data_IF_887858270030
#
_entry.id   IF_887858270030
#
_cell.length_a   1.000
_cell.length_b   1.000
_cell.length_c   1.000
_cell.angle_alpha   90.00
_cell.angle_beta   90.00
_cell.angle_gamma   90.00
#
_symmetry.space_group_name_H-M   'P 1'
#
loop_
_entity.id
_entity.type
_entity.pdbx_description
1 polymer ?
#
# COMPACT_ATOMS: atom_id res chain seq x y z
N UNK A 1 14.61 -3.56 27.98
CA UNK A 1 14.66 -4.05 26.86
C UNK A 1 14.55 -4.01 25.41
N UNK A 2 15.26 -3.19 24.46
CA UNK A 2 14.69 -3.15 23.27
C UNK A 2 13.95 -4.04 22.44
N UNK A 3 13.53 -4.50 22.20
CA UNK A 3 12.27 -5.49 20.85
C UNK A 3 13.40 -5.19 19.45
N UNK A 4 14.14 -6.68 19.06
CA UNK A 4 15.04 -6.19 18.05
C UNK A 4 13.57 -6.10 17.03
N UNK A 5 14.18 -4.87 16.10
CA UNK A 5 13.21 -5.12 15.20
C UNK A 5 13.79 -5.84 14.02
N UNK A 6 12.92 -6.31 13.19
CA UNK A 6 12.40 -7.43 12.45
C UNK A 6 12.05 -6.48 10.93
N UNK A 7 12.79 -7.31 10.00
CA UNK A 7 12.39 -6.26 8.64
C UNK A 7 11.95 -7.53 7.74
N UNK A 8 10.59 -7.58 7.07
CA UNK A 8 10.41 -8.40 6.35
C UNK A 8 10.56 -7.93 5.37
N UNK A 9 10.85 -8.21 3.99
CA UNK A 9 11.37 -7.58 2.39
C UNK A 9 10.11 -9.13 1.61
N UNK A 10 9.48 -8.27 1.22
CA UNK A 10 8.93 -9.13 0.04
C UNK A 10 9.22 -8.63 -1.37
N UNK A 11 10.14 -9.41 -2.15
CA UNK A 11 10.97 -9.71 -3.31
C UNK A 11 9.94 -9.76 -3.98
N UNK A 12 9.16 -8.75 -4.70
CA UNK A 12 8.77 -9.38 -5.95
C UNK A 12 9.57 -8.75 -7.42
N UNK A 13 10.29 -9.84 -7.70
CA UNK A 13 10.80 -9.84 -8.59
C UNK A 13 10.30 -9.45 -10.13
N UNK A 14 10.15 -7.96 -10.54
CA UNK A 14 9.98 -7.39 -11.50
C UNK A 14 10.64 -7.89 -12.48
N UNK A 15 9.65 -8.75 -13.91
CA UNK A 15 10.36 -8.39 -14.85
C UNK A 15 10.27 -6.69 -15.50
N UNK A 16 11.46 -6.32 -15.19
CA UNK A 16 12.00 -4.82 -15.03
C UNK A 16 11.49 -3.72 -14.60
N UNK A 17 12.51 -3.94 -13.20
CA UNK A 17 11.99 -2.72 -12.29
C UNK A 17 13.55 -2.10 -12.27
N UNK A 18 13.75 -0.64 -12.74
CA UNK A 18 15.40 0.08 -12.40
C UNK A 18 14.75 0.70 -10.99
N UNK A 19 15.50 0.25 -9.63
CA UNK A 19 15.90 1.47 -9.20
C UNK A 19 17.00 1.18 -8.06
N UNK A 20 18.38 1.94 -8.12
CA UNK A 20 19.33 2.18 -7.23
C UNK A 20 18.97 2.39 -6.00
N UNK A 21 19.41 2.15 -4.86
CA UNK A 21 19.81 2.01 -3.98
C UNK A 21 20.92 3.22 -3.67
N UNK A 22 20.60 4.22 -3.07
CA UNK A 22 21.52 5.36 -2.30
C UNK A 22 22.33 4.37 -1.10
N UNK A 23 23.44 3.58 -1.29
CA UNK A 23 24.70 3.27 -0.67
C UNK A 23 25.41 5.06 0.30
N UNK A 24 24.59 5.32 1.83
CA UNK A 24 25.35 6.35 2.35
C UNK A 24 26.54 5.70 2.44
N UNK A 25 27.61 5.87 2.18
CA UNK A 25 29.50 5.56 2.51
C UNK A 25 29.39 4.03 2.15
N UNK A 26 30.75 3.35 1.61
CA UNK A 26 31.65 2.68 1.37
C UNK A 26 32.12 2.42 0.07
N UNK A 27 32.96 1.73 -0.29
CA UNK A 27 33.14 1.47 -1.69
C UNK A 27 32.91 0.21 -2.35
N UNK A 28 32.42 -0.02 -3.77
CA UNK A 28 32.66 -1.40 -3.92
C UNK A 28 33.61 -1.64 -4.94
N UNK A 29 34.06 -2.71 -4.06
CA UNK A 29 35.04 -3.98 -4.26
C UNK A 29 35.06 -4.40 -5.94
N UNK A 30 36.03 -4.43 -7.10
CA UNK A 30 35.95 -5.30 -8.13
C UNK A 30 35.15 -6.46 -7.97
N UNK A 31 34.17 -7.17 -8.33
CA UNK A 31 33.77 -8.33 -8.82
C UNK A 31 33.64 -8.39 -10.06
N UNK A 32 34.50 -9.77 -10.85
CA UNK A 32 35.13 -9.98 -12.36
C UNK A 32 33.91 -9.20 -13.10
N UNK A 33 34.21 -8.77 -14.24
CA UNK A 33 33.44 -8.60 -15.12
C UNK A 33 34.19 -9.13 -16.31
N UNK A 34 33.61 -10.20 -17.18
CA UNK A 34 34.40 -10.57 -18.39
C UNK A 34 33.12 -10.20 -19.33
N UNK A 35 34.34 -9.52 -20.32
CA UNK A 35 32.74 -8.18 -21.77
C UNK A 35 32.71 -8.95 -22.80
N UNK A 36 31.56 -9.19 -23.35
CA UNK A 36 31.27 -9.62 -24.94
C UNK A 36 30.74 -8.53 -24.67
N UNK A 37 30.77 -8.09 -26.32
CA UNK A 37 30.35 -6.74 -26.77
C UNK A 37 28.49 -6.96 -26.91
N UNK A 38 27.87 -6.03 -26.35
CA UNK A 38 26.80 -6.34 -26.58
C UNK A 38 25.43 -7.01 -25.99
N UNK A 39 25.48 -6.99 -24.72
CA UNK A 39 24.04 -7.23 -23.93
C UNK A 39 24.25 -6.81 -22.79
N UNK A 40 22.97 -5.83 -22.66
CA UNK A 40 22.57 -4.74 -21.15
C UNK A 40 22.51 -6.18 -19.99
N UNK A 41 23.46 -6.68 -19.66
CA UNK A 41 22.88 -7.54 -18.28
C UNK A 41 21.98 -6.52 -17.35
N UNK A 42 21.13 -7.22 -16.93
CA UNK A 42 19.67 -7.39 -16.09
C UNK A 42 20.08 -8.26 -14.98
N UNK A 43 20.01 -7.45 -13.40
CA UNK A 43 20.11 -8.76 -12.68
C UNK A 43 19.05 -8.47 -12.22
N UNK A 44 18.18 -9.26 -12.08
CA UNK A 44 17.14 -9.53 -11.18
C UNK A 44 17.61 -10.39 -10.01
N UNK A 45 17.88 -10.02 -9.00
CA UNK A 45 18.74 -10.68 -7.40
C UNK A 45 17.20 -11.28 -6.99
N UNK A 46 17.78 -12.68 -7.15
CA UNK A 46 16.92 -13.96 -6.37
C UNK A 46 16.69 -13.77 -4.62
N UNK A 47 15.88 -13.95 -4.04
CA UNK A 47 16.14 -14.24 -2.39
C UNK A 47 17.38 -14.84 -2.07
N UNK A 48 17.94 -15.92 -2.87
CA UNK A 48 18.93 -16.95 -2.84
C UNK A 48 20.27 -16.16 -2.95
N UNK A 49 20.38 -14.99 -4.12
CA UNK A 49 21.76 -14.22 -4.29
C UNK A 49 21.32 -12.64 -3.46
N UNK A 50 20.16 -12.53 -2.65
CA UNK A 50 20.29 -11.24 -2.27
C UNK A 50 20.86 -12.06 -0.48
N UNK A 51 20.48 -13.36 -0.10
CA UNK A 51 20.80 -13.89 1.14
C UNK A 51 22.51 -14.36 0.89
N UNK A 52 23.10 -14.41 -0.22
CA UNK A 52 24.42 -15.02 -0.65
C UNK A 52 25.10 -13.75 -0.33
N UNK A 53 24.98 -12.59 -0.95
CA UNK A 53 25.85 -11.60 -1.01
C UNK A 53 25.56 -10.91 0.22
N UNK A 54 24.15 -10.32 1.19
CA UNK A 54 24.10 -10.40 2.50
C UNK A 54 25.24 -11.34 3.19
N UNK A 55 25.03 -12.49 3.54
CA UNK A 55 26.12 -13.15 4.14
C UNK A 55 27.69 -13.01 3.98
N UNK A 56 27.80 -12.71 2.46
CA UNK A 56 29.07 -12.42 2.39
C UNK A 56 29.96 -10.83 2.76
N UNK A 57 28.85 -10.08 2.54
CA UNK A 57 28.91 -8.51 3.29
C UNK A 57 29.40 -8.36 4.78
N UNK A 58 28.81 -10.10 5.65
CA UNK A 58 29.09 -10.44 6.72
C UNK A 58 29.99 -10.49 7.15
N UNK A 59 30.46 -11.48 6.61
CA UNK A 59 32.27 -12.40 5.94
C UNK A 59 33.17 -11.30 6.07
N UNK A 60 32.86 -10.31 5.14
CA UNK A 60 33.86 -9.23 5.03
C UNK A 60 34.14 -8.20 6.39
N UNK A 61 33.17 -8.48 7.11
CA UNK A 61 32.99 -6.87 8.09
C UNK A 61 33.60 -7.46 8.95
N UNK A 62 34.59 -8.64 8.94
CA UNK A 62 35.64 -8.83 10.47
C UNK A 62 36.88 -8.32 11.51
N UNK A 63 36.56 -7.07 10.54
CA UNK A 63 38.01 -5.91 11.38
C UNK A 63 37.36 -4.99 12.62
N UNK A 64 36.59 -4.45 12.30
CA UNK A 64 35.82 -3.29 12.90
C UNK A 64 34.81 -2.84 14.02
N UNK A 65 34.00 -3.83 13.46
CA UNK A 65 32.51 -3.34 13.90
C UNK A 65 32.37 -4.35 15.07
N UNK A 66 33.32 -5.31 15.65
CA UNK A 66 33.08 -6.76 16.91
C UNK A 66 31.98 -6.20 18.32
N UNK A 67 32.43 -4.51 18.75
CA UNK A 67 31.42 -4.17 19.66
C UNK A 67 30.04 -3.76 19.57
N UNK A 68 29.61 -3.83 18.46
CA UNK A 68 28.23 -3.20 18.08
C UNK A 68 27.23 -4.36 18.05
N UNK A 69 25.47 -4.39 19.28
CA UNK A 69 24.89 -5.22 18.67
C UNK A 69 24.32 -5.03 17.84
N UNK A 70 24.20 -5.89 16.50
CA UNK A 70 23.53 -5.65 15.23
C UNK A 70 22.08 -4.78 15.63
N UNK A 71 21.71 -3.90 14.74
CA UNK A 71 20.17 -2.98 15.59
C UNK A 71 19.29 -3.58 14.28
N UNK A 72 19.70 -4.91 13.95
CA UNK A 72 18.37 -5.65 13.35
C UNK A 72 18.67 -7.32 13.68
N UNK A 73 17.71 -7.54 14.34
CA UNK A 73 17.81 -9.14 14.47
C UNK A 73 17.64 -10.17 13.31
N UNK A 74 16.47 -9.72 12.67
CA UNK A 74 16.58 -10.82 11.54
C UNK A 74 15.63 -10.26 10.50
N UNK A 75 16.66 -10.70 9.31
CA UNK A 75 15.38 -10.56 8.38
C UNK A 75 14.86 -11.77 7.59
N UNK A 76 13.92 -11.70 7.38
CA UNK A 76 12.91 -12.50 6.42
C UNK A 76 12.64 -12.09 4.66
N UNK A 77 12.89 -13.37 4.37
CA UNK A 77 12.78 -12.83 2.52
C UNK A 77 12.04 -13.76 2.27
N UNK A 78 11.15 -12.91 1.50
CA UNK A 78 9.59 -13.91 1.07
C UNK A 78 9.33 -13.62 -0.70
N UNK A 79 9.83 -15.57 -1.15
CA UNK A 79 9.42 -14.45 -2.62
C UNK A 79 7.66 -14.14 -2.73
N UNK A 80 7.07 -13.41 -4.06
CA UNK A 80 5.96 -13.35 -3.93
C UNK A 80 5.47 -14.39 -5.01
N UNK A 81 6.03 -15.72 -5.11
CA UNK A 81 5.22 -16.52 -6.19
C UNK A 81 4.79 -17.49 -4.69
N UNK A 82 5.32 -17.54 -3.53
CA UNK A 82 4.70 -18.54 -2.51
C UNK A 82 3.17 -18.15 -2.12
N UNK A 83 3.19 -17.00 -2.38
CA UNK A 83 1.37 -16.49 -1.73
C UNK A 83 1.35 -15.09 -2.88
N UNK A 84 0.26 -15.57 -4.10
CA UNK A 84 -0.26 -14.96 -4.69
C UNK A 84 -1.74 -14.47 -4.30
N UNK A 85 -2.12 -15.17 -3.47
CA UNK A 85 -3.29 -15.07 -2.53
C UNK A 85 -3.82 -13.87 -2.06
N UNK A 86 -2.85 -13.26 -1.41
CA UNK A 86 -2.91 -12.20 -0.62
C UNK A 86 -3.27 -10.50 -1.95
N UNK A 87 -2.30 -11.36 -2.80
CA UNK A 87 -2.46 -9.64 -3.68
C UNK A 87 -3.86 -9.55 -4.83
N UNK A 88 -4.03 -11.20 -4.70
CA UNK A 88 -5.21 -11.28 -5.84
C UNK A 88 -6.13 -10.60 -4.81
N UNK A 89 -6.65 -10.81 -3.68
CA UNK A 89 -7.71 -10.52 -2.63
C UNK A 89 -7.74 -8.55 -2.36
N UNK A 90 -9.39 -8.45 -2.63
CA UNK A 90 -9.12 -6.68 -2.63
C UNK A 90 -9.18 -6.16 -1.33
N UNK A 91 -8.04 -5.15 -1.05
CA UNK A 91 -7.44 -4.43 0.12
C UNK A 91 -8.59 -3.74 0.66
N UNK A 92 -8.96 -3.87 2.20
CA UNK A 92 -10.21 -3.28 2.70
C UNK A 92 -9.79 -2.34 3.75
N UNK A 93 -8.36 -1.90 4.18
CA UNK A 93 -7.89 -0.48 4.48
C UNK A 93 -7.93 0.57 4.27
N UNK A 94 -7.70 1.78 4.45
CA UNK A 94 -8.15 3.04 3.91
C UNK A 94 -6.57 3.27 2.66
N UNK A 95 -5.84 2.49 3.13
CA UNK A 95 -4.46 3.23 2.50
C UNK A 95 -4.33 2.17 1.21
N UNK A 96 -4.84 0.81 1.50
CA UNK A 96 -4.91 0.34 0.38
C UNK A 96 -6.11 0.25 -0.48
N UNK A 97 -7.39 1.08 -0.02
CA UNK A 97 -8.54 1.39 -1.17
C UNK A 97 -7.85 2.48 -1.89
N UNK A 98 -6.91 3.41 -1.47
CA UNK A 98 -6.06 4.77 -1.47
C UNK A 98 -5.24 4.13 -3.19
N UNK A 99 -4.83 3.48 -2.25
CA UNK A 99 -3.79 2.28 -3.67
C UNK A 99 -4.42 2.16 -4.66
N UNK A 100 -5.43 1.33 -4.32
CA UNK A 100 -6.22 0.78 -5.35
C UNK A 100 -7.13 1.53 -6.79
N UNK A 101 -8.04 2.55 -5.65
CA UNK A 101 -8.41 3.69 -6.51
C UNK A 101 -7.56 5.14 -7.43
N UNK A 102 -6.47 5.60 -6.83
CA UNK A 102 -5.28 6.22 -6.82
C UNK A 102 -4.26 5.70 -7.16
N UNK A 103 -4.10 4.82 -7.28
CA UNK A 103 -2.32 4.35 -7.40
C UNK A 103 -1.37 5.06 -6.44
N UNK A 104 -0.94 4.61 -5.36
CA UNK A 104 0.42 5.18 -4.72
C UNK A 104 1.64 5.45 -5.59
N UNK A 105 2.50 6.07 -5.41
CA UNK A 105 3.72 6.15 -6.29
C UNK A 105 5.26 6.43 -5.26
N UNK A 106 5.71 5.44 -5.19
CA UNK A 106 6.75 5.97 -4.33
C UNK A 106 6.10 6.61 -2.71
N UNK A 107 5.28 6.35 -1.84
CA UNK A 107 4.52 6.95 -1.08
C UNK A 107 3.77 8.20 -1.06
N UNK A 108 4.03 8.73 -2.62
CA UNK A 108 2.77 9.74 -3.20
C UNK A 108 1.89 9.47 -3.57
N UNK A 109 0.57 10.37 -3.81
CA UNK A 109 -0.76 10.16 -4.57
C UNK A 109 -1.17 11.50 -5.34
N UNK A 110 -1.62 11.33 -6.21
CA UNK A 110 -1.78 12.65 -7.26
C UNK A 110 -3.69 12.58 -7.30
N UNK A 111 -4.12 13.64 -6.01
CA UNK A 111 -5.31 13.85 -6.39
C UNK A 111 -5.77 14.50 -7.48
N UNK A 112 -6.87 13.83 -8.12
CA UNK A 112 -7.68 14.89 -9.15
C UNK A 112 -8.66 16.08 -8.42
N UNK A 113 -9.46 16.05 -9.47
CA UNK A 113 -10.45 17.52 -9.10
C UNK A 113 -11.73 16.99 -8.25
N UNK A 114 -11.86 15.34 -8.20
CA UNK A 114 -12.82 14.58 -7.91
C UNK A 114 -12.57 14.24 -6.15
N UNK A 115 -11.40 15.02 -5.77
CA UNK A 115 -11.07 14.86 -4.53
C UNK A 115 -10.62 16.25 -3.76
N UNK A 116 -10.20 17.41 -4.39
CA UNK A 116 -9.38 18.52 -4.31
C UNK A 116 -10.71 19.30 -4.94
N UNK A 117 -11.40 19.15 -5.10
CA UNK A 117 -12.74 20.17 -5.33
C UNK A 117 -12.32 21.27 -6.25
N UNK A 118 -11.03 21.05 -6.85
CA UNK A 118 -9.96 22.61 -7.44
C UNK A 118 -9.54 21.84 -8.73
N UNK A 119 -9.43 22.73 -9.82
CA UNK A 119 -8.90 21.87 -11.02
C UNK A 119 -7.60 21.95 -11.34
N UNK A 120 -6.32 22.12 -10.12
CA UNK A 120 -5.40 21.53 -10.41
C UNK A 120 -5.55 19.95 -9.27
N UNK A 121 -4.64 18.76 -10.25
CA UNK A 121 -4.06 17.50 -9.12
C UNK A 121 -2.81 18.21 -7.56
N UNK A 122 -3.09 17.80 -6.95
CA UNK A 122 -2.59 18.02 -5.52
C UNK A 122 -2.06 16.66 -5.44
N UNK A 123 -0.72 16.74 -5.46
CA UNK A 123 0.52 15.89 -4.48
C UNK A 123 0.46 15.34 -3.41
N UNK A 124 0.38 14.44 -2.73
CA UNK A 124 0.37 14.26 -1.29
C UNK A 124 1.14 13.57 -0.88
N UNK A 125 2.20 13.55 0.03
CA UNK A 125 2.79 12.16 0.50
C UNK A 125 2.23 11.69 1.87
N UNK A 126 2.06 10.36 1.93
CA UNK A 126 1.55 9.59 2.58
C UNK A 126 2.04 9.09 3.81
N UNK A 127 2.77 9.71 4.54
CA UNK A 127 3.58 9.28 5.38
C UNK A 127 3.34 9.40 6.94
N UNK A 128 3.81 8.99 8.07
CA UNK A 128 3.55 9.39 9.67
C UNK A 128 3.42 10.61 10.26
N UNK A 129 3.71 11.50 9.72
CA UNK A 129 3.92 12.50 9.65
C UNK A 129 2.71 13.74 9.77
N UNK A 130 1.62 12.90 8.69
CA UNK A 130 0.33 13.39 8.70
C UNK A 130 -0.10 12.55 9.77
N UNK A 131 -0.54 13.33 10.87
CA UNK A 131 -1.49 12.62 12.25
C UNK A 131 -2.59 11.92 11.63
N UNK A 132 -3.78 12.75 10.98
CA UNK A 132 -4.91 12.06 10.07
C UNK A 132 -4.21 10.70 9.73
N UNK A 133 -3.68 10.56 8.45
CA UNK A 133 -3.61 9.84 7.65
C UNK A 133 -2.81 8.30 8.94
N UNK A 134 -2.05 8.66 9.48
CA UNK A 134 -1.34 7.68 10.60
C UNK A 134 -2.22 6.81 11.34
N UNK A 135 -3.33 8.12 11.54
CA UNK A 135 -4.51 7.30 12.62
C UNK A 135 -5.50 6.17 11.60
N UNK A 136 -5.93 6.68 10.17
CA UNK A 136 -6.61 6.26 9.58
C UNK A 136 -6.03 5.06 8.59
N UNK A 137 -4.96 5.17 8.36
CA UNK A 137 -4.21 4.37 7.14
C UNK A 137 -4.41 2.71 7.32
N UNK A 138 -4.58 2.48 8.74
CA UNK A 138 -4.48 0.48 8.51
C UNK A 138 -5.76 0.21 8.99
N UNK A 139 -6.91 1.32 9.16
CA UNK A 139 -8.04 1.31 9.68
C UNK A 139 -9.19 0.30 8.56
N UNK A 140 -9.91 -0.19 8.61
CA UNK A 140 -10.69 -0.92 7.88
C UNK A 140 -12.16 0.73 7.67
N UNK A 141 -11.79 0.28 5.99
CA UNK A 141 -12.77 1.33 5.21
C UNK A 141 -13.86 1.90 5.63
N UNK A 142 -14.96 1.01 6.31
CA UNK A 142 -15.87 1.28 7.24
C UNK A 142 -15.95 1.71 8.31
N UNK A 143 -15.13 1.92 9.06
CA UNK A 143 -14.74 3.14 10.44
C UNK A 143 -13.61 4.36 9.76
N UNK A 144 -13.60 4.39 9.00
CA UNK A 144 -12.88 5.43 8.62
C UNK A 144 -13.67 7.08 8.88
N UNK A 145 -14.83 6.85 7.84
CA UNK A 145 -15.56 7.88 7.37
C UNK A 145 -16.14 8.32 8.84
N UNK A 146 -16.92 7.65 9.71
CA UNK A 146 -16.40 8.21 10.63
C UNK A 146 -15.83 8.99 11.51
N UNK A 147 -15.13 8.21 11.58
CA UNK A 147 -13.63 8.81 12.42
C UNK A 147 -13.30 10.33 11.68
N UNK A 148 -12.98 10.13 10.46
CA UNK A 148 -12.89 11.80 9.65
C UNK A 148 -13.95 12.58 10.19
N UNK A 149 -15.39 12.13 10.10
CA UNK A 149 -16.23 13.31 10.34
C UNK A 149 -15.95 13.68 12.02
N UNK A 150 -15.83 13.08 12.90
CA UNK A 150 -15.83 13.24 14.30
C UNK A 150 -14.34 14.10 14.22
N UNK A 151 -13.29 13.74 13.65
CA UNK A 151 -12.06 14.42 13.84
C UNK A 151 -12.64 16.15 13.03
N UNK A 152 -13.22 15.66 12.08
CA UNK A 152 -13.93 17.27 11.36
C UNK A 152 -14.73 18.51 12.30
N UNK A 153 -15.56 17.74 13.19
CA UNK A 153 -15.96 18.58 14.42
C UNK A 153 -14.89 18.93 15.16
N UNK A 154 -14.28 17.77 16.16
CA UNK A 154 -13.29 18.38 16.68
C UNK A 154 -12.42 19.46 16.57
N UNK A 155 -11.55 19.54 15.46
CA UNK A 155 -11.18 20.35 14.35
C UNK A 155 -11.80 22.16 14.29
N UNK A 156 -12.75 21.51 13.93
CA UNK A 156 -13.73 22.87 13.42
C UNK A 156 -14.20 23.83 14.70
N UNK A 157 -14.34 22.96 15.72
CA UNK A 157 -14.20 23.44 17.29
C UNK A 157 -13.01 24.06 17.89
N UNK A 158 -11.58 23.49 17.75
CA UNK A 158 -10.38 24.53 18.00
C UNK A 158 -10.23 25.65 17.20
N UNK A 159 -10.65 25.67 15.77
CA UNK A 159 -10.84 26.62 14.83
C UNK A 159 -11.99 27.90 15.88
N UNK A 160 -13.00 27.54 15.94
CA UNK A 160 -13.74 28.62 16.51
C UNK A 160 -13.32 29.08 18.09
N UNK A 161 -12.42 28.43 19.13
CA UNK A 161 -12.36 28.89 19.98
C UNK A 161 -10.96 30.22 20.15
N UNK A 162 -10.65 30.22 18.86
CA UNK A 162 -10.34 31.51 18.26
C UNK A 162 -11.01 33.07 18.71
N UNK A 163 -12.51 32.76 18.40
CA UNK A 163 -13.41 34.14 18.98
C UNK A 163 -13.57 34.56 19.92
N UNK A 164 -12.82 33.69 20.83
CA UNK A 164 -12.92 34.44 22.37
C UNK A 164 -11.30 33.84 23.44
N UNK A 165 -10.41 35.09 22.67
CA UNK A 165 -9.33 35.13 23.04
C UNK A 165 -8.70 36.15 23.16
N UNK A 166 -8.11 36.51 24.58
CA UNK A 166 -7.84 37.86 24.69
C UNK A 166 -6.37 38.17 24.16
N UNK A 167 -5.67 39.33 23.88
CA UNK A 167 -4.71 39.53 22.62
C UNK A 167 -3.35 38.92 22.59
N UNK A 168 -3.02 39.37 24.00
CA UNK A 168 -1.63 38.27 24.61
C UNK A 168 -2.05 36.93 24.21
N UNK A 169 -3.14 35.78 24.04
CA UNK A 169 -3.05 34.58 23.84
C UNK A 169 -3.74 34.52 22.28
N UNK A 170 -4.12 35.19 21.57
CA UNK A 170 -4.05 35.58 20.12
C UNK A 170 -2.90 35.47 19.75
N UNK A 171 -1.52 36.57 20.35
CA UNK A 171 -0.12 36.11 19.42
C UNK A 171 0.10 34.83 19.43
N UNK A 172 0.03 34.07 20.83
CA UNK A 172 0.37 32.84 21.26
C UNK A 172 -0.21 31.59 19.99
N UNK A 173 -1.14 31.69 20.07
CA UNK A 173 -2.37 31.02 18.92
C UNK A 173 -1.94 30.58 17.55
N UNK A 174 -1.84 32.27 17.23
CA UNK A 174 -1.66 32.29 15.69
C UNK A 174 0.38 32.21 15.31
N UNK A 175 1.40 32.22 16.33
CA UNK A 175 2.28 32.72 16.29
C UNK A 175 2.78 30.70 16.69
N UNK A 176 2.30 29.76 17.77
CA UNK A 176 2.46 28.18 17.30
C UNK A 176 1.15 26.94 17.50
N UNK A 177 -0.13 27.89 17.52
CA UNK A 177 -0.59 26.95 17.11
C UNK A 177 -1.41 27.36 15.74
N UNK A 178 -1.66 27.60 15.00
CA UNK A 178 -2.41 28.00 14.11
C UNK A 178 -2.13 27.47 12.74
N UNK A 179 -0.75 27.38 12.57
CA UNK A 179 0.29 26.48 11.32
C UNK A 179 -0.21 25.53 11.10
N UNK A 180 -0.23 24.78 12.59
CA UNK A 180 -0.37 23.23 12.53
C UNK A 180 -1.47 23.27 12.25
N UNK A 181 -2.54 23.09 12.54
CA UNK A 181 -3.98 23.12 13.12
C UNK A 181 -4.55 23.68 11.39
N UNK A 182 -3.97 24.38 10.57
CA UNK A 182 -4.20 24.69 9.52
C UNK A 182 -3.80 23.92 8.39
N UNK A 183 -2.63 22.96 8.63
CA UNK A 183 -2.17 22.28 7.70
C UNK A 183 -3.03 20.87 7.92
N UNK A 184 -3.20 20.20 9.03
CA UNK A 184 -4.52 19.37 10.03
C UNK A 184 -5.31 19.42 9.11
N UNK A 185 -5.77 20.45 8.99
CA UNK A 185 -7.51 20.53 8.44
C UNK A 185 -7.49 20.67 6.81
N UNK A 186 -6.53 21.28 6.17
CA UNK A 186 -5.85 20.71 4.43
C UNK A 186 -6.14 19.12 4.57
N UNK A 187 -5.09 18.55 5.33
CA UNK A 187 -5.08 17.39 4.84
C UNK A 187 -6.17 16.20 5.41
N UNK A 188 -6.93 16.82 6.70
CA UNK A 188 -8.42 16.36 6.87
C UNK A 188 -9.11 16.67 5.48
N UNK A 189 -9.32 17.70 5.02
CA UNK A 189 -10.22 18.01 3.97
C UNK A 189 -10.09 17.05 2.75
N UNK A 190 -8.28 16.95 2.25
CA UNK A 190 -8.56 15.77 1.63
C UNK A 190 -8.67 14.52 1.71
N UNK A 191 -8.34 13.56 2.88
CA UNK A 191 -8.75 12.22 3.04
C UNK A 191 -10.21 12.18 3.13
N UNK A 192 -11.00 13.43 3.41
CA UNK A 192 -12.55 12.87 2.82
C UNK A 192 -13.17 13.04 1.50
N UNK A 193 -12.42 13.64 0.70
CA UNK A 193 -12.80 14.15 -0.33
C UNK A 193 -12.13 12.80 -1.00
N UNK A 194 -11.27 12.02 -0.91
CA UNK A 194 -10.80 10.95 -1.32
C UNK A 194 -11.54 9.63 -0.78
N UNK A 195 -12.30 9.68 0.59
CA UNK A 195 -13.12 8.54 1.26
C UNK A 195 -14.51 8.49 0.47
N UNK A 196 -15.26 10.06 0.25
CA UNK A 196 -15.81 10.06 -0.58
C UNK A 196 -16.10 9.97 -2.25
N UNK A 197 -14.77 10.17 -2.60
CA UNK A 197 -14.32 9.38 -4.50
C UNK A 197 -14.47 7.90 -4.28
N UNK A 198 -13.68 7.46 -3.75
CA UNK A 198 -13.83 5.83 -3.39
C UNK A 198 -15.47 5.19 -2.90
N UNK A 199 -15.91 5.95 -2.35
CA UNK A 199 -17.36 5.48 -2.49
C UNK A 199 -18.54 5.51 -3.25
N UNK A 200 -17.90 6.46 -4.48
CA UNK A 200 -19.12 6.87 -5.62
C UNK A 200 -18.10 5.99 -6.42
N UNK A 201 -16.42 5.40 -6.80
CA UNK A 201 -16.50 4.33 -7.45
C UNK A 201 -16.67 3.51 -6.95
N UNK A 202 -16.46 2.67 -5.82
CA UNK A 202 -16.80 1.17 -5.41
C UNK A 202 -18.37 1.53 -4.52
N UNK A 203 -19.38 1.21 -5.00
CA UNK A 203 -20.69 1.01 -4.28
C UNK A 203 -20.61 0.18 -3.43
N UNK A 204 -21.26 0.75 -2.15
CA UNK A 204 -21.51 0.15 -1.15
C UNK A 204 -21.72 -1.63 -0.95
N UNK A 205 -22.93 -1.87 -2.03
CA UNK A 205 -22.98 -2.76 -2.30
C UNK A 205 -22.25 -3.80 -3.21
N UNK A 206 -21.84 -3.74 -3.94
CA UNK A 206 -21.07 -3.95 -5.48
C UNK A 206 -19.94 -4.56 -4.73
N UNK A 207 -19.06 -3.80 -3.83
CA UNK A 207 -17.65 -3.66 -3.29
C UNK A 207 -18.06 -5.11 -2.20
N UNK A 208 -19.42 -4.70 -1.17
CA UNK A 208 -19.75 -6.16 -0.33
C UNK A 208 -19.88 -7.42 -0.88
N UNK A 209 -20.53 -7.36 -2.22
CA UNK A 209 -20.80 -8.53 -3.02
C UNK A 209 -19.42 -9.36 -3.38
N UNK A 210 -18.52 -8.43 -3.82
CA UNK A 210 -17.30 -8.75 -4.72
C UNK A 210 -16.63 -9.13 -3.29
N UNK A 211 -16.47 -8.61 -2.20
CA UNK A 211 -15.99 -9.21 -0.77
C UNK A 211 -16.27 -10.39 -0.39
N UNK A 212 -17.56 -11.06 -0.21
CA UNK A 212 -18.34 -11.67 0.15
C UNK A 212 -17.92 -12.55 -1.12
N UNK A 213 -17.87 -13.06 -2.41
CA UNK A 213 -17.27 -14.07 -3.50
C UNK A 213 -15.79 -14.05 -3.28
N UNK A 214 -14.79 -13.09 -3.05
CA UNK A 214 -13.56 -13.42 -2.83
C UNK A 214 -13.31 -14.28 -1.27
N UNK A 215 -14.18 -14.44 -0.41
CA UNK A 215 -14.12 -15.38 1.41
C UNK A 215 -14.61 -16.33 0.78
N UNK A 216 -15.77 -16.48 -0.15
CA UNK A 216 -16.75 -18.27 -0.32
C UNK A 216 -15.50 -18.38 -0.89
N UNK A 217 -14.80 -18.29 -1.84
CA UNK A 217 -13.59 -18.64 -3.02
C UNK A 217 -12.61 -19.11 -1.99
N UNK A 218 -11.99 -18.28 -0.96
CA UNK A 218 -10.90 -19.04 0.02
C UNK A 218 -11.35 -19.81 0.64
N UNK A 219 -12.52 -19.73 1.16
CA UNK A 219 -13.22 -20.86 2.36
C UNK A 219 -13.59 -22.12 0.89
N UNK A 220 -13.58 -22.41 -0.01
CA UNK A 220 -13.58 -23.38 -0.52
C UNK A 220 -15.06 -23.35 -0.97
N UNK A 221 -15.93 -22.65 -0.56
CA UNK A 221 -17.61 -22.95 -0.50
C UNK A 221 -18.15 -22.25 -1.67
N UNK A 222 -19.50 -22.68 -2.57
CA UNK A 222 -20.30 -21.79 -3.09
C UNK A 222 -19.70 -21.70 -4.76
N UNK A 223 -18.67 -22.64 -4.77
CA UNK A 223 -17.98 -22.31 -5.77
C UNK A 223 -18.99 -21.84 -7.42
N UNK A 224 -20.16 -22.87 -7.40
CA UNK A 224 -21.07 -22.27 -8.49
C UNK A 224 -21.60 -21.11 -8.29
N UNK A 225 -22.19 -20.23 -7.15
CA UNK A 225 -22.44 -19.10 -7.18
C UNK A 225 -21.13 -18.00 -7.43
N UNK A 226 -20.36 -18.40 -7.11
CA UNK A 226 -19.09 -17.77 -7.43
C UNK A 226 -18.93 -17.31 -8.83
N UNK A 227 -18.82 -18.61 -9.38
CA UNK A 227 -18.74 -18.56 -11.03
C UNK A 227 -19.58 -17.66 -11.79
N UNK A 228 -20.95 -17.65 -11.60
CA UNK A 228 -22.02 -16.87 -11.65
C UNK A 228 -21.77 -15.61 -11.40
N UNK A 229 -21.13 -14.97 -10.22
CA UNK A 229 -21.26 -13.95 -10.21
C UNK A 229 -19.75 -13.03 -10.88
N UNK A 230 -18.99 -14.15 -10.98
CA UNK A 230 -17.53 -13.48 -12.21
C UNK A 230 -18.13 -13.65 -13.51
N UNK A 231 -19.03 -14.86 -14.20
CA UNK A 231 -19.68 -14.53 -15.61
C UNK A 231 -20.54 -13.21 -15.23
N UNK A 232 -21.30 -12.56 -14.44
CA UNK A 232 -22.08 -11.83 -14.84
C UNK A 232 -21.25 -10.11 -14.41
N UNK A 233 -20.04 -10.19 -13.63
CA UNK A 233 -19.48 -9.00 -13.41
C UNK A 233 -18.77 -8.69 -14.55
N UNK A 234 -18.60 -9.87 -15.44
CA UNK A 234 -17.57 -9.78 -16.89
C UNK A 234 -18.86 -9.18 -17.96
N UNK A 235 -19.97 -9.48 -17.70
CA UNK A 235 -20.97 -9.44 -18.66
C UNK A 235 -21.69 -7.90 -18.67
N UNK A 236 -21.25 -7.34 -16.94
CA UNK A 236 -21.83 -5.91 -16.97
C UNK A 236 -20.30 -5.44 -17.33
N UNK A 237 -19.09 -5.47 -17.63
CA UNK A 237 -18.22 -4.88 -17.92
C UNK A 237 -17.45 -4.06 -16.78
N UNK A 238 -17.76 -4.34 -15.74
CA UNK A 238 -17.49 -3.28 -14.21
C UNK A 238 -16.08 -3.34 -14.33
N UNK A 239 -14.81 -4.06 -14.35
CA UNK A 239 -13.60 -3.97 -14.43
C UNK A 239 -13.04 -5.00 -14.90
N UNK A 240 -11.80 -5.33 -15.67
CA UNK A 240 -11.19 -6.57 -16.86
C UNK A 240 -9.90 -6.70 -15.34
N UNK A 241 -9.96 -6.14 -14.82
CA UNK A 241 -8.67 -6.55 -13.84
C UNK A 241 -9.30 -7.02 -12.19
N UNK A 242 -10.72 -6.81 -11.97
CA UNK A 242 -11.32 -7.44 -11.10
C UNK A 242 -11.60 -8.12 -11.63
N UNK A 243 -12.63 -8.62 -12.28
CA UNK A 243 -12.55 -9.95 -13.04
C UNK A 243 -11.29 -10.78 -13.28
N UNK A 244 -10.69 -10.46 -13.69
CA UNK A 244 -9.46 -11.15 -13.98
C UNK A 244 -8.65 -11.88 -12.53
N UNK A 245 -8.15 -11.17 -11.48
CA UNK A 245 -8.14 -11.57 -9.75
C UNK A 245 -8.86 -12.51 -9.76
N UNK A 246 -9.93 -12.39 -9.73
CA UNK A 246 -11.48 -13.10 -9.50
C UNK A 246 -11.08 -14.43 -10.00
N UNK A 247 -10.94 -14.94 -11.21
CA UNK A 247 -10.48 -15.71 -12.18
C UNK A 247 -9.31 -16.39 -11.55
N UNK A 248 -8.48 -15.53 -11.61
CA UNK A 248 -7.33 -16.04 -10.90
C UNK A 248 -7.20 -16.86 -9.72
N UNK A 249 -7.82 -16.21 -9.13
CA UNK A 249 -8.49 -16.48 -7.04
C UNK A 249 -9.21 -18.16 -7.33
N UNK A 250 -10.39 -18.28 -7.84
CA UNK A 250 -11.08 -19.40 -8.28
C UNK A 250 -10.24 -20.32 -8.80
N UNK A 251 -8.87 -20.14 -9.48
CA UNK A 251 -7.92 -20.80 -10.31
C UNK A 251 -6.76 -21.32 -9.71
N UNK A 252 -6.65 -20.68 -8.68
CA UNK A 252 -5.84 -21.03 -7.51
C UNK A 252 -6.47 -21.85 -6.32
N UNK A 253 -7.93 -21.00 -5.74
CA UNK A 253 -8.13 -22.14 -4.85
C UNK A 253 -8.98 -23.58 -5.18
N UNK A 254 -9.18 -23.83 -6.22
CA UNK A 254 -9.68 -24.87 -7.21
C UNK A 254 -8.51 -26.00 -7.84
N UNK A 255 -7.20 -25.63 -7.25
CA UNK A 255 -5.93 -26.19 -7.73
C UNK A 255 -5.74 -26.31 -9.67
N UNK A 256 -7.01 -25.56 -10.25
CA UNK A 256 -6.82 -25.26 -11.77
C UNK A 256 -7.76 -26.15 -12.40
N UNK A 257 -8.60 -26.99 -11.72
CA UNK A 257 -9.32 -27.93 -12.13
C UNK A 257 -10.91 -27.96 -12.95
N UNK A 258 -11.39 -25.87 -12.87
CA UNK A 258 -12.31 -25.58 -13.08
C UNK A 258 -12.01 -24.79 -14.69
N UNK A 259 -10.77 -24.51 -15.10
CA UNK A 259 -10.44 -23.98 -16.31
C UNK A 259 -10.09 -25.18 -17.46
N UNK A 260 -10.67 -26.33 -16.66
CA UNK A 260 -10.18 -27.68 -17.85
C UNK A 260 -10.80 -27.40 -19.14
N UNK A 261 -10.61 -27.09 -20.19
CA UNK A 261 -11.87 -27.07 -21.47
C UNK A 261 -13.02 -27.63 -21.29
N UNK A 262 -14.00 -27.64 -21.12
CA UNK A 262 -15.20 -28.80 -21.24
C UNK A 262 -15.41 -29.38 -22.57
N UNK A 263 -14.90 -30.52 -22.76
CA UNK A 263 -14.73 -31.57 -24.20
C UNK A 263 -16.26 -31.41 -24.59
N UNK A 264 -16.56 -30.92 -25.72
CA UNK A 264 -18.13 -31.31 -26.13
C UNK A 264 -18.19 -32.78 -25.86
N UNK A 265 -19.37 -32.91 -25.70
CA UNK A 265 -20.18 -34.03 -25.98
C UNK A 265 -20.41 -34.36 -27.38
#
# INVERSE_FOLDING_TARGET
MGVPWVVVLIISCPLGGRRGVTRKRGDFGRGGLQKGPDTRLRVSWSPQMSYELWRKLEEEEDGETKGRRPEIGHVFLLDRDVDFVTALCSQVVYEGLVDDTFRVKCGSVDFGPEVTSSDRSLKVLLNAEDKVFNEIRNEHFSNVFGFLSQKARNLQAQYDRRRGMDIKQMKNFVSQELKGLKQEHRLLSVHIGACESIMKKKTKQDFQELIKTEHALLEGFNIRESTSYIEEHIDRQVSPIESLRLMCLLSITENGELLQPKMPD
#
